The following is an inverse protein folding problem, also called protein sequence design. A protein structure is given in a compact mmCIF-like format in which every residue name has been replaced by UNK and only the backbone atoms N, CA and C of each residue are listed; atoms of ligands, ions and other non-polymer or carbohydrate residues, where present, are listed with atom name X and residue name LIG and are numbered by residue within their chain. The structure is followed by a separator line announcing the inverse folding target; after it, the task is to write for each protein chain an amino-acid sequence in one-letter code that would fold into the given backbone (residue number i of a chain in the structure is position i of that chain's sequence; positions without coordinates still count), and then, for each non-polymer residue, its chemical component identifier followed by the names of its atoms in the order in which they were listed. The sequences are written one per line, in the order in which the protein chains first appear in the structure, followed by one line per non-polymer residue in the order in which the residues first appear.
data_IF_522854229802
#
_entry.id   IF_522854229802
#
_cell.length_a   1.000
_cell.length_b   1.000
_cell.length_c   1.000
_cell.angle_alpha   90.00
_cell.angle_beta   90.00
_cell.angle_gamma   90.00
#
_symmetry.space_group_name_H-M   'P 1'
#
loop_
_entity.id
_entity.type
_entity.pdbx_description
1 polymer ?
#
# COMPACT_ATOMS: atom_id res chain seq x y z
N UNK A 1 -18.43 -13.40 -4.89
CA UNK A 1 -17.15 -12.32 -3.73
C UNK A 1 -16.40 -11.30 -4.75
N UNK A 2 -15.50 -12.38 -6.18
CA UNK A 2 -14.63 -11.60 -6.87
C UNK A 2 -15.57 -10.66 -8.13
N UNK A 3 -16.74 -10.98 -8.19
CA UNK A 3 -18.01 -10.15 -9.47
C UNK A 3 -18.13 -8.71 -9.06
N UNK A 4 -18.34 -8.43 -7.04
CA UNK A 4 -18.90 -7.28 -6.78
C UNK A 4 -17.23 -6.42 -6.81
N UNK A 5 -16.17 -7.22 -6.62
CA UNK A 5 -14.58 -6.14 -6.84
C UNK A 5 -14.57 -5.99 -7.92
N UNK A 6 -14.63 -6.74 -9.41
CA UNK A 6 -14.53 -6.63 -10.55
C UNK A 6 -15.76 -5.37 -10.93
N UNK A 7 -16.66 -5.10 -10.22
CA UNK A 7 -17.82 -4.15 -10.77
C UNK A 7 -17.11 -2.58 -10.03
N UNK A 8 -17.23 -2.97 -8.39
CA UNK A 8 -16.50 -1.69 -7.93
C UNK A 8 -14.97 -1.17 -8.71
N UNK A 9 -14.15 -2.45 -8.48
CA UNK A 9 -12.88 -1.67 -9.06
C UNK A 9 -12.74 -1.41 -10.77
N UNK A 10 -14.19 -1.49 -11.57
CA UNK A 10 -14.45 -1.06 -13.20
C UNK A 10 -13.23 -2.47 -14.08
N UNK A 11 -13.26 -3.46 -13.25
CA UNK A 11 -11.78 -4.17 -14.01
C UNK A 11 -12.20 -5.57 -13.89
N UNK A 12 -11.52 -6.01 -15.49
CA UNK A 12 -11.79 -7.16 -16.47
C UNK A 12 -11.23 -8.65 -15.50
N UNK A 13 -11.55 -9.79 -15.49
CA UNK A 13 -10.95 -10.57 -14.70
C UNK A 13 -9.66 -10.84 -14.39
N UNK A 14 -9.10 -10.46 -15.97
CA UNK A 14 -7.80 -11.12 -15.89
C UNK A 14 -6.82 -9.63 -15.17
N UNK A 15 -7.17 -8.61 -15.15
CA UNK A 15 -6.79 -7.51 -14.27
C UNK A 15 -6.40 -7.70 -12.46
N UNK A 16 -8.13 -8.67 -12.54
CA UNK A 16 -8.22 -8.49 -10.87
C UNK A 16 -7.53 -9.73 -10.61
N UNK A 17 -6.78 -10.51 -11.31
CA UNK A 17 -5.96 -11.58 -10.95
C UNK A 17 -4.85 -11.15 -10.65
N UNK A 18 -4.08 -10.34 -12.02
CA UNK A 18 -2.58 -9.47 -11.66
C UNK A 18 -2.70 -8.88 -10.65
N UNK A 19 -3.92 -7.68 -10.12
CA UNK A 19 -4.19 -6.62 -9.15
C UNK A 19 -3.98 -7.52 -7.80
N UNK A 20 -4.19 -8.82 -7.74
CA UNK A 20 -4.62 -9.33 -6.37
C UNK A 20 -3.01 -10.53 -6.53
N UNK A 21 -2.02 -10.32 -7.44
CA UNK A 21 -0.89 -11.05 -7.51
C UNK A 21 0.02 -9.58 -7.24
N UNK A 22 0.10 -8.73 -7.80
CA UNK A 22 0.82 -7.10 -7.28
C UNK A 22 0.51 -6.82 -5.85
N UNK A 23 -0.57 -7.17 -4.96
CA UNK A 23 -1.05 -7.20 -3.61
C UNK A 23 -0.10 -7.76 -2.70
N UNK A 24 -0.27 -9.20 -3.48
CA UNK A 24 0.62 -10.63 -2.71
C UNK A 24 2.13 -10.11 -2.35
N UNK A 25 2.76 -10.04 -3.68
CA UNK A 25 4.13 -9.69 -3.96
C UNK A 25 4.28 -8.36 -3.39
N UNK A 26 3.57 -7.29 -3.95
CA UNK A 26 4.35 -6.08 -3.21
C UNK A 26 3.76 -6.19 -1.54
N UNK A 27 2.89 -6.88 -1.22
CA UNK A 27 3.06 -6.97 0.38
C UNK A 27 3.77 -7.36 1.07
N UNK A 28 4.00 -8.18 0.55
CA UNK A 28 5.36 -9.35 0.39
C UNK A 28 6.73 -8.75 1.01
N UNK A 29 7.22 -7.76 -0.10
CA UNK A 29 8.22 -7.53 -0.75
C UNK A 29 8.18 -6.11 0.62
N UNK A 30 7.53 -5.43 0.86
CA UNK A 30 7.11 -4.41 1.51
C UNK A 30 7.34 -4.91 3.39
N UNK A 31 7.12 -6.21 3.62
CA UNK A 31 6.99 -6.85 4.92
C UNK A 31 8.49 -7.08 4.84
N UNK A 32 9.42 -7.43 4.12
CA UNK A 32 10.84 -7.84 3.88
C UNK A 32 11.15 -6.78 4.19
N UNK A 33 11.00 -5.73 3.29
CA UNK A 33 12.20 -4.29 3.18
C UNK A 33 11.90 -3.70 5.07
N UNK A 34 10.87 -3.65 5.36
CA UNK A 34 10.58 -3.08 6.51
C UNK A 34 11.41 -4.01 7.72
N UNK A 35 11.39 -5.39 7.81
CA UNK A 35 12.45 -6.27 8.92
C UNK A 35 13.91 -5.95 8.30
N UNK A 36 14.11 -5.61 7.37
CA UNK A 36 15.58 -5.48 6.77
C UNK A 36 15.74 -3.85 7.81
N UNK A 37 15.15 -2.76 7.01
CA UNK A 37 15.15 -1.54 7.56
C UNK A 37 15.37 -1.28 9.05
N UNK A 38 14.18 -1.91 10.23
CA UNK A 38 14.89 -2.73 11.48
C UNK A 38 15.86 -3.30 11.70
N UNK A 39 16.24 -4.43 10.85
CA UNK A 39 17.62 -4.69 11.66
C UNK A 39 18.63 -3.84 11.34
N UNK A 40 18.89 -3.15 9.83
CA UNK A 40 19.84 -1.97 10.20
C UNK A 40 19.77 -1.16 10.68
N UNK A 41 18.73 -0.76 12.12
CA UNK A 41 18.32 0.41 12.86
C UNK A 41 19.14 0.02 13.98
N UNK A 42 19.28 -1.42 14.42
CA UNK A 42 19.99 -2.50 15.91
C UNK A 42 18.71 -2.04 16.44
N UNK A 43 17.22 -1.67 16.77
CA UNK A 43 16.54 -1.50 17.31
C UNK A 43 16.39 -2.82 18.43
N UNK A 44 16.49 -3.19 19.50
CA UNK A 44 16.38 -3.72 20.37
C UNK A 44 15.52 -3.63 21.23
N UNK A 45 14.74 -3.05 21.73
CA UNK A 45 13.85 -3.10 22.28
C UNK A 45 12.25 -3.20 21.16
N UNK A 46 12.28 -4.48 21.74
CA UNK A 46 10.52 -5.60 21.04
C UNK A 46 9.32 -4.01 20.96
N UNK A 47 8.67 -3.33 22.62
CA UNK A 47 8.38 -2.48 22.78
C UNK A 47 8.29 -1.49 21.52
N UNK A 48 9.10 -1.07 20.98
CA UNK A 48 9.45 0.19 20.45
C UNK A 48 9.24 -0.73 18.91
N UNK A 49 10.17 -1.47 18.94
CA UNK A 49 10.38 -2.31 17.44
C UNK A 49 8.87 -2.66 16.90
N UNK A 50 7.84 -3.02 17.59
CA UNK A 50 6.66 -3.31 16.79
C UNK A 50 6.01 -2.68 16.11
N UNK A 51 5.55 -1.43 16.80
CA UNK A 51 5.18 0.22 16.36
C UNK A 51 5.89 0.98 15.36
N UNK A 52 7.30 0.49 15.62
CA UNK A 52 8.03 1.17 14.41
C UNK A 52 8.07 0.45 12.98
N UNK A 53 8.15 -1.02 13.29
CA UNK A 53 7.53 -2.29 12.21
C UNK A 53 6.51 -1.69 11.43
N UNK A 54 5.57 -1.58 12.08
CA UNK A 54 3.89 -1.36 11.79
C UNK A 54 4.26 0.52 10.64
N UNK A 55 4.47 1.31 11.11
CA UNK A 55 4.84 2.57 10.50
C UNK A 55 5.64 2.45 9.64
N UNK A 56 6.67 1.69 9.79
CA UNK A 56 7.54 2.02 8.33
C UNK A 56 6.81 0.82 7.49
N UNK A 57 6.13 -0.28 7.83
CA UNK A 57 5.76 -1.41 6.32
C UNK A 57 4.51 -0.81 6.03
N UNK A 58 3.86 0.37 6.36
CA UNK A 58 2.89 1.49 6.47
C UNK A 58 3.55 2.47 5.09
N UNK A 59 4.54 2.85 5.47
CA UNK A 59 4.61 4.13 4.54
C UNK A 59 5.28 3.33 3.20
N UNK A 60 6.23 2.16 3.48
CA UNK A 60 6.72 1.73 2.56
C UNK A 60 5.81 0.77 1.40
N UNK A 61 4.81 0.25 2.00
CA UNK A 61 3.98 -0.39 1.27
C UNK A 61 3.06 0.69 0.03
N UNK A 62 3.07 1.69 -0.24
CA UNK A 62 2.60 2.53 -1.25
C UNK A 62 3.66 2.58 -2.49
N UNK A 63 5.13 2.20 -1.77
CA UNK A 63 5.87 2.07 -2.89
C UNK A 63 6.20 0.62 -3.53
N UNK A 64 6.67 -0.19 -2.57
CA UNK A 64 6.52 -1.57 -3.13
C UNK A 64 5.36 -2.10 -4.38
N UNK A 65 4.16 -1.49 -3.47
CA UNK A 65 3.36 -1.91 -4.54
C UNK A 65 3.03 -0.93 -5.87
N UNK A 66 3.72 0.23 -5.63
CA UNK A 66 3.92 0.83 -7.53
C UNK A 66 5.10 -0.22 -8.16
N UNK A 67 5.93 -0.10 -7.53
CA UNK A 67 6.79 -0.72 -8.36
C UNK A 67 6.70 -2.10 -8.51
N UNK A 68 6.18 -3.28 -8.11
CA UNK A 68 5.95 -4.06 -8.65
C UNK A 68 4.54 -4.10 -9.77
N UNK A 69 3.96 -3.12 -9.62
CA UNK A 69 3.10 -2.74 -10.77
C UNK A 69 3.13 -1.88 -11.48
N UNK A 70 4.46 -1.94 -12.09
CA UNK A 70 5.38 -1.35 -13.58
C UNK A 70 5.41 -3.19 -14.85
N UNK A 71 6.06 -4.48 -14.13
CA UNK A 71 5.97 -5.04 -14.59
C UNK A 71 4.54 -5.98 -15.31
N UNK A 72 3.51 -5.91 -14.08
CA UNK A 72 2.31 -6.45 -14.09
C UNK A 72 1.06 -5.36 -15.39
N UNK A 73 1.62 -4.36 -15.57
CA UNK A 73 0.70 -3.36 -16.29
C UNK A 73 -0.21 -2.60 -15.95
N UNK A 74 -0.31 -2.91 -14.66
CA UNK A 74 -1.37 -2.32 -13.64
C UNK A 74 -1.11 -0.48 -12.81
N UNK A 75 0.00 -0.36 -13.38
CA UNK A 75 0.78 1.05 -12.80
C UNK A 75 -0.67 2.06 -12.77
N UNK A 76 -1.42 2.07 -13.75
CA UNK A 76 -2.35 3.31 -13.86
C UNK A 76 -3.48 3.09 -13.22
N UNK A 77 -3.70 2.28 -12.91
CA UNK A 77 -4.52 1.23 -11.46
C UNK A 77 -4.15 1.47 -10.38
N UNK A 78 -2.95 1.33 -10.07
CA UNK A 78 -2.48 1.65 -8.71
C UNK A 78 -1.92 2.96 -8.19
N UNK A 79 -1.30 3.40 -9.28
CA UNK A 79 -1.17 5.49 -9.18
C UNK A 79 -3.06 5.83 -8.71
N UNK A 80 -3.64 5.52 -9.51
CA UNK A 80 -4.92 6.36 -9.45
C UNK A 80 -5.61 5.86 -7.66
N UNK A 81 -5.58 4.67 -7.70
CA UNK A 81 -5.83 3.50 -6.36
C UNK A 81 -4.80 4.31 -5.11
N UNK A 82 -3.61 4.78 -5.23
CA UNK A 82 -3.10 5.50 -4.12
C UNK A 82 -2.91 6.81 -4.21
N UNK A 83 -3.76 7.82 -4.87
CA UNK A 83 -3.67 9.07 -5.28
C UNK A 83 -4.95 9.15 -4.12
N UNK A 84 -6.31 8.49 -4.64
CA UNK A 84 -7.31 8.55 -3.85
C UNK A 84 -6.95 8.07 -2.49
N UNK A 85 -6.31 7.37 -1.78
CA UNK A 85 -6.32 6.68 -0.62
C UNK A 85 -4.74 8.12 0.04
N UNK A 86 -4.20 8.26 -0.90
CA UNK A 86 -3.38 9.89 -0.37
C UNK A 86 -4.45 10.95 -0.04
N UNK A 87 -5.30 11.14 -1.14
CA UNK A 87 -6.43 12.52 -1.16
C UNK A 87 -7.36 12.00 -0.03
N UNK A 88 -7.29 11.00 0.80
CA UNK A 88 -7.93 10.55 2.34
C UNK A 88 -7.44 11.18 3.61
N UNK A 89 -6.34 10.75 3.54
CA UNK A 89 -4.92 10.86 3.83
C UNK A 89 -5.11 12.74 4.44
N UNK A 90 -4.56 13.09 3.50
CA UNK A 90 -4.74 14.33 3.58
C UNK A 90 -5.61 15.19 2.89
N UNK A 91 -6.68 14.67 2.64
CA UNK A 91 -8.46 15.49 3.47
C UNK A 91 -9.10 15.51 4.17
N UNK A 92 -7.88 15.29 5.41
CA UNK A 92 -8.37 15.73 6.47
C UNK A 92 -8.28 17.03 7.26
N UNK A 93 -7.15 17.50 6.58
CA UNK A 93 -7.53 19.22 7.09
C UNK A 93 -8.02 19.86 6.37
N UNK A 94 -9.24 20.13 6.01
CA UNK A 94 -10.12 21.33 5.77
C UNK A 94 -11.66 20.95 6.28
N UNK A 95 -11.50 21.02 8.09
CA UNK A 95 -12.81 21.22 8.32
C UNK A 95 -12.50 21.75 10.16
N UNK A 96 -12.01 23.36 10.07
CA UNK A 96 -11.87 24.04 10.93
C UNK A 96 -11.95 25.54 10.06
N UNK A 97 -12.25 26.12 10.94
CA UNK A 97 -12.80 27.96 10.48
C UNK A 97 -13.77 27.82 9.21
N UNK A 98 -14.83 27.98 9.65
CA UNK A 98 -15.59 29.05 10.20
C UNK A 98 -16.54 28.88 10.99
N UNK A 99 -17.11 29.64 12.36
CA UNK A 99 -18.20 29.95 13.04
C UNK A 99 -17.59 31.26 14.03
#
# INVERSE_FOLDING_TARGET
MFNRLKQKWKVNGWQLALILVTFALGGSLCGYLGRLLLGLMEVEQTTVRIPLYILLVTLLWPVCVIVISIPFGQFGFFRNYLKKMGRRLAGRKKQQSLD
#
